data_IF_592135886000
#
_entry.id   IF_592135886000
#
_cell.length_a   1.000
_cell.length_b   1.000
_cell.length_c   1.000
_cell.angle_alpha   90.00
_cell.angle_beta   90.00
_cell.angle_gamma   90.00
#
_symmetry.space_group_name_H-M   'P 1'
#
loop_
_entity.id
_entity.type
_entity.pdbx_description
1 polymer ?
#
# COMPACT_ATOMS: atom_id res chain seq x y z
N UNK A 1 2.65 -25.53 21.20
CA UNK A 1 3.35 -24.39 21.14
C UNK A 1 1.94 -23.18 21.04
N UNK A 2 2.15 -22.00 22.37
CA UNK A 2 0.87 -20.97 22.09
C UNK A 2 1.44 -20.44 20.96
N UNK A 3 1.22 -20.05 19.89
CA UNK A 3 1.86 -19.19 18.79
C UNK A 3 0.90 -17.92 19.25
N UNK A 4 0.34 -17.37 19.61
CA UNK A 4 -0.60 -16.36 19.84
C UNK A 4 0.89 -15.55 20.91
N UNK A 5 1.07 -16.47 22.20
CA UNK A 5 1.83 -15.97 23.47
C UNK A 5 3.00 -15.82 22.53
N UNK A 6 4.20 -16.06 21.83
CA UNK A 6 5.10 -16.37 21.06
C UNK A 6 5.20 -14.53 19.88
N UNK A 7 3.89 -15.03 19.09
CA UNK A 7 3.85 -14.11 18.37
C UNK A 7 4.41 -12.54 19.53
N UNK A 8 3.09 -12.51 20.56
CA UNK A 8 3.28 -11.01 21.27
C UNK A 8 4.87 -10.93 22.05
N UNK A 9 5.12 -12.22 22.34
CA UNK A 9 6.44 -11.83 23.03
C UNK A 9 7.90 -11.59 21.92
N UNK A 10 7.60 -11.93 20.51
CA UNK A 10 8.51 -11.88 19.61
C UNK A 10 8.15 -10.07 19.12
N UNK A 11 6.91 -9.46 19.10
CA UNK A 11 6.56 -8.45 18.90
C UNK A 11 7.16 -7.31 19.59
N UNK A 12 7.13 -7.47 20.77
CA UNK A 12 8.01 -7.00 22.05
C UNK A 12 9.39 -7.07 21.86
N UNK A 13 10.00 -8.18 21.81
CA UNK A 13 11.32 -8.24 22.18
C UNK A 13 12.29 -7.33 20.47
N UNK A 14 11.42 -7.22 19.15
CA UNK A 14 11.89 -6.63 18.05
C UNK A 14 10.84 -4.95 17.83
N UNK A 15 10.32 -4.57 19.10
CA UNK A 15 9.63 -3.07 18.80
C UNK A 15 8.15 -3.35 17.90
N UNK A 16 8.24 -4.70 17.19
CA UNK A 16 7.18 -4.66 16.17
C UNK A 16 5.34 -3.95 16.23
N UNK A 17 4.54 -3.56 15.08
CA UNK A 17 3.80 -3.41 15.01
C UNK A 17 3.13 -4.32 14.04
N UNK A 18 1.65 -4.67 14.27
CA UNK A 18 1.43 -6.16 12.82
C UNK A 18 -0.41 -5.21 12.67
N UNK A 19 0.22 -5.02 11.43
CA UNK A 19 -1.09 -3.75 10.82
C UNK A 19 -2.05 -4.76 9.91
N UNK A 20 -2.97 -4.98 9.98
CA UNK A 20 -3.83 -6.11 8.99
C UNK A 20 -4.92 -5.52 8.41
N UNK A 21 -5.11 -5.76 7.28
CA UNK A 21 -6.53 -5.91 6.04
C UNK A 21 -7.75 -6.54 6.74
N UNK A 22 -8.51 -5.74 6.42
CA UNK A 22 -10.18 -5.98 7.28
C UNK A 22 -10.18 -7.84 6.24
N UNK A 23 -9.14 -8.11 5.28
CA UNK A 23 -9.86 -9.60 4.41
C UNK A 23 -8.85 -10.61 4.85
N UNK A 24 -8.18 -10.35 5.99
CA UNK A 24 -7.41 -11.44 7.09
C UNK A 24 -8.39 -12.20 7.85
N UNK A 25 -8.16 -13.40 8.18
CA UNK A 25 -9.00 -14.02 8.97
C UNK A 25 -8.84 -13.60 10.25
N UNK A 26 -10.08 -13.80 11.62
CA UNK A 26 -10.55 -13.37 12.60
C UNK A 26 -9.52 -13.50 13.63
N UNK A 27 -8.64 -14.70 13.35
CA UNK A 27 -7.59 -14.54 14.27
C UNK A 27 -6.45 -13.96 14.47
N UNK A 28 -5.82 -13.92 12.86
CA UNK A 28 -4.93 -12.31 12.26
C UNK A 28 -5.63 -10.87 12.79
N UNK A 29 -6.54 -10.66 12.86
CA UNK A 29 -7.20 -9.31 13.23
C UNK A 29 -6.90 -9.10 14.70
N UNK A 30 -7.32 -10.49 15.53
CA UNK A 30 -7.21 -10.25 16.89
C UNK A 30 -5.61 -10.03 17.70
N UNK A 31 -4.62 -10.52 16.99
CA UNK A 31 -3.40 -10.43 17.27
C UNK A 31 -2.73 -8.78 17.04
N UNK A 32 -3.53 -8.23 15.72
CA UNK A 32 -3.16 -7.03 15.22
C UNK A 32 -3.18 -5.64 15.90
N UNK A 33 -2.44 -4.73 15.76
CA UNK A 33 -2.67 -3.71 16.85
C UNK A 33 -3.32 -2.53 15.93
N UNK A 34 -3.29 -2.65 14.65
CA UNK A 34 -4.40 -1.86 13.41
C UNK A 34 -5.21 -2.94 12.88
N UNK A 35 -6.09 -2.87 12.61
CA UNK A 35 -6.92 -3.39 10.97
C UNK A 35 -8.01 -2.48 10.95
N UNK A 36 -7.62 -1.92 9.35
CA UNK A 36 -7.82 -1.09 8.49
C UNK A 36 -7.81 -1.16 7.30
N UNK A 37 -8.38 -0.49 6.46
CA UNK A 37 -8.21 -0.17 5.15
C UNK A 37 -6.96 0.15 4.16
N UNK A 38 -6.81 0.24 2.78
CA UNK A 38 -5.45 0.74 2.61
C UNK A 38 -5.13 1.69 3.14
N UNK A 39 -6.11 2.62 3.01
CA UNK A 39 -5.83 4.08 3.63
C UNK A 39 -4.70 4.12 4.96
N UNK A 40 -5.76 3.71 5.85
CA UNK A 40 -5.72 3.54 7.22
C UNK A 40 -4.41 2.53 7.66
N UNK A 41 -4.14 1.48 6.84
CA UNK A 41 -2.61 0.95 7.39
C UNK A 41 -1.26 1.87 6.83
N UNK A 42 -1.42 2.79 5.57
CA UNK A 42 -0.90 3.13 5.15
C UNK A 42 -0.22 4.18 5.75
N UNK A 43 -1.41 5.37 6.49
CA UNK A 43 -1.23 6.20 7.92
C UNK A 43 -0.36 5.56 8.90
N UNK A 44 -1.25 4.59 9.55
CA UNK A 44 -0.29 3.57 10.67
C UNK A 44 1.24 3.59 10.57
N UNK A 45 1.67 2.71 8.79
CA UNK A 45 2.65 2.67 8.38
C UNK A 45 3.30 4.33 8.72
N UNK A 46 2.89 5.26 8.15
CA UNK A 46 3.69 6.40 8.27
C UNK A 46 3.83 7.12 10.13
N UNK A 47 2.83 6.62 10.67
CA UNK A 47 3.13 7.24 12.10
C UNK A 47 3.21 6.26 12.81
N UNK A 48 3.80 5.12 12.64
CA UNK A 48 4.31 4.50 13.59
C UNK A 48 5.75 4.73 14.27
N UNK A 49 6.03 4.67 15.71
CA UNK A 49 7.27 4.73 16.03
C UNK A 49 7.99 3.18 16.37
N UNK A 50 7.62 1.73 16.09
CA UNK A 50 7.99 0.48 16.10
C UNK A 50 9.03 1.09 14.73
N UNK A 51 10.41 -0.17 15.14
CA UNK A 51 11.24 -0.24 14.34
C UNK A 51 11.03 -1.85 13.29
N UNK A 52 9.72 -2.08 13.87
CA UNK A 52 9.39 -3.07 12.47
C UNK A 52 7.87 -3.11 11.91
N UNK A 53 7.53 -3.56 10.62
CA UNK A 53 5.95 -3.62 10.48
C UNK A 53 6.35 -5.02 9.82
N UNK A 54 5.36 -5.66 10.98
CA UNK A 54 4.69 -7.06 10.30
C UNK A 54 2.92 -6.56 9.70
N UNK A 55 3.23 -6.72 8.14
CA UNK A 55 2.17 -6.58 7.19
C UNK A 55 1.37 -7.37 6.99
N UNK A 56 0.28 -7.66 7.71
CA UNK A 56 -0.89 -8.83 7.39
C UNK A 56 -1.98 -8.58 6.08
N UNK A 57 -1.20 -8.07 5.48
CA UNK A 57 -1.67 -8.10 3.74
C UNK A 57 -1.38 -8.44 2.52
N UNK A 58 -1.09 -7.61 1.21
CA UNK A 58 -0.71 -8.19 0.03
C UNK A 58 0.72 -7.32 -0.53
N UNK A 59 1.38 -7.94 -1.06
CA UNK A 59 2.54 -7.28 -1.43
C UNK A 59 2.61 -5.89 -1.87
N UNK A 60 1.84 -5.47 -2.59
CA UNK A 60 2.13 -4.18 -2.65
C UNK A 60 1.53 -2.80 -1.47
N UNK A 61 0.87 -3.32 -0.46
CA UNK A 61 0.82 -2.32 0.74
C UNK A 61 2.14 -2.43 1.43
N UNK A 62 2.57 -4.04 1.72
CA UNK A 62 3.72 -3.92 2.21
C UNK A 62 4.67 -3.04 2.10
N UNK A 63 4.58 -2.86 0.55
CA UNK A 63 6.02 -1.87 -0.69
C UNK A 63 5.44 -0.45 0.14
N UNK A 64 4.02 -0.17 0.08
CA UNK A 64 3.84 1.09 0.56
C UNK A 64 3.53 1.38 1.72
N UNK A 65 3.94 0.22 2.45
CA UNK A 65 4.70 0.76 4.59
C UNK A 65 6.16 1.18 4.35
N UNK A 66 6.53 0.46 3.17
CA UNK A 66 8.02 -0.10 3.48
C UNK A 66 8.66 1.69 3.03
N UNK A 67 8.06 2.51 1.65
CA UNK A 67 7.80 3.81 1.06
C UNK A 67 7.69 4.60 1.76
N UNK A 68 6.84 4.60 2.73
CA UNK A 68 6.28 5.38 3.93
C UNK A 68 6.82 5.56 5.31
N UNK A 69 7.72 4.46 5.41
CA UNK A 69 8.97 4.03 6.78
C UNK A 69 10.09 3.62 5.71
N UNK A 70 10.93 3.98 5.31
CA UNK A 70 12.23 3.54 4.59
C UNK A 70 13.06 3.56 5.70
N UNK A 71 13.05 3.44 6.46
CA UNK A 71 14.39 2.87 7.92
C UNK A 71 13.97 2.05 8.58
N UNK A 72 12.54 1.84 8.58
CA UNK A 72 12.12 0.69 9.31
C UNK A 72 12.23 -0.63 8.45
N UNK A 73 12.10 -1.78 9.37
CA UNK A 73 12.00 -3.18 8.60
C UNK A 73 10.74 -2.96 8.45
N UNK A 74 10.03 -3.61 6.95
CA UNK A 74 8.85 -4.21 6.95
C UNK A 74 8.73 -5.73 6.46
N UNK A 75 8.19 -6.37 7.21
CA UNK A 75 8.15 -8.11 6.83
C UNK A 75 6.40 -8.00 6.41
N UNK A 76 6.46 -9.13 5.48
CA UNK A 76 5.36 -9.85 4.86
C UNK A 76 5.16 -11.05 4.91
N UNK A 77 4.60 -12.05 5.46
CA UNK A 77 4.37 -12.96 5.85
C UNK A 77 4.59 -14.16 5.04
N UNK A 78 3.71 -13.94 3.53
CA UNK A 78 3.97 -14.14 2.60
C UNK A 78 4.04 -13.27 1.43
N UNK A 79 5.06 -13.45 0.46
CA UNK A 79 5.60 -12.83 -0.59
C UNK A 79 5.04 -13.11 -1.96
N UNK A 80 3.91 -14.22 -2.02
CA UNK A 80 3.21 -14.84 -2.68
C UNK A 80 1.69 -14.20 -2.93
N UNK A 81 1.52 -13.49 -1.38
CA UNK A 81 0.11 -12.66 -1.50
C UNK A 81 0.11 -11.17 -2.20
N UNK A 82 0.07 -12.07 -3.40
CA UNK A 82 -0.45 -10.95 -4.65
C UNK A 82 -1.87 -10.08 -5.00
N UNK A 83 -1.78 -9.04 -5.75
CA UNK A 83 -2.94 -8.80 -6.82
C UNK A 83 -3.12 -8.41 -7.62
N UNK A 84 -3.69 -9.39 -8.35
CA UNK A 84 -4.36 -9.34 -9.92
C UNK A 84 -4.04 -8.35 -10.70
N UNK A 85 -4.67 -7.10 -9.93
CA UNK A 85 -4.94 -6.13 -10.54
C UNK A 85 -3.71 -4.96 -10.33
N UNK A 86 -2.91 -5.23 -9.46
CA UNK A 86 -1.33 -4.70 -9.57
C UNK A 86 -0.72 -5.64 -10.84
N UNK A 87 -0.89 -6.69 -11.33
CA UNK A 87 -0.62 -7.13 -12.65
C UNK A 87 -1.01 -6.61 -13.60
N UNK A 88 -1.62 -6.32 -13.46
CA UNK A 88 -2.76 -5.87 -14.95
C UNK A 88 -1.90 -4.40 -15.46
N UNK A 89 -1.07 -3.71 -14.74
CA UNK A 89 -0.31 -2.56 -15.36
C UNK A 89 1.09 -2.79 -15.19
N UNK A 90 1.73 -3.07 -16.34
CA UNK A 90 2.61 -3.26 -16.22
C UNK A 90 3.93 -2.17 -16.37
N UNK A 91 4.37 -2.14 -15.81
CA UNK A 91 5.72 -0.83 -15.46
C UNK A 91 6.45 -0.16 -16.74
N UNK A 92 6.76 -0.96 -17.52
CA UNK A 92 7.66 -0.57 -19.40
C UNK A 92 6.34 0.36 -20.29
N UNK A 93 5.32 -0.46 -19.78
CA UNK A 93 3.53 0.00 -20.61
C UNK A 93 3.26 1.22 -20.03
N UNK A 94 3.26 1.05 -19.13
CA UNK A 94 3.01 2.50 -18.23
C UNK A 94 3.88 3.51 -17.97
N UNK A 95 5.34 2.97 -18.70
CA UNK A 95 6.01 4.35 -18.88
C UNK A 95 6.01 4.82 -20.06
N UNK A 96 6.43 4.37 -20.93
CA UNK A 96 5.92 4.54 -22.16
C UNK A 96 4.43 5.39 -22.64
N UNK A 97 3.26 5.07 -21.53
CA UNK A 97 2.30 6.18 -22.04
C UNK A 97 2.03 7.34 -21.47
N UNK A 98 2.86 6.94 -20.43
CA UNK A 98 3.37 8.68 -19.44
C UNK A 98 4.35 9.35 -20.20
N UNK A 99 5.17 9.40 -20.44
CA UNK A 99 5.98 9.54 -21.54
C UNK A 99 5.59 10.44 -22.58
N UNK A 100 4.89 9.57 -23.22
CA UNK A 100 3.91 10.07 -24.46
C UNK A 100 2.66 11.21 -24.18
N UNK A 101 2.48 11.37 -22.53
CA UNK A 101 1.49 12.02 -22.56
C UNK A 101 1.97 12.99 -21.36
N UNK A 102 2.98 14.15 -21.41
CA UNK A 102 3.69 14.62 -20.35
C UNK A 102 2.95 15.91 -20.16
N UNK A 103 1.92 16.27 -20.42
CA UNK A 103 0.83 17.30 -20.07
C UNK A 103 -0.16 16.87 -19.53
N UNK A 104 -0.49 15.52 -18.72
CA UNK A 104 -1.12 14.59 -18.11
C UNK A 104 -0.62 15.11 -16.73
N UNK A 105 -1.26 14.63 -15.46
CA UNK A 105 -1.30 14.17 -14.15
C UNK A 105 -1.36 12.56 -14.00
N UNK A 106 -0.43 12.21 -13.60
CA UNK A 106 -0.82 10.95 -13.37
C UNK A 106 -0.99 10.53 -12.19
N UNK A 107 -2.02 9.84 -12.10
CA UNK A 107 -2.85 9.05 -10.43
C UNK A 107 -3.13 8.12 -10.80
N UNK A 108 -2.41 7.92 -9.06
CA UNK A 108 -2.01 6.01 -9.56
C UNK A 108 -3.43 5.38 -8.33
N UNK A 109 -3.87 4.50 -8.00
CA UNK A 109 -4.43 3.84 -7.35
C UNK A 109 -3.25 2.82 -6.37
N UNK A 110 -2.94 2.75 -5.08
CA UNK A 110 -2.56 2.46 -4.20
C UNK A 110 -2.02 1.03 -4.11
N UNK A 111 -3.38 -0.07 -4.95
CA UNK A 111 -3.08 -0.85 -5.59
C UNK A 111 -1.91 -1.36 -6.77
N UNK A 112 -1.21 -0.74 -7.18
CA UNK A 112 -0.35 -0.85 -8.46
C UNK A 112 1.47 -1.06 -7.34
N UNK A 113 2.25 -1.54 -8.22
CA UNK A 113 3.89 -2.25 -8.17
C UNK A 113 4.37 -0.40 -7.29
N UNK A 114 5.01 -0.85 -6.77
CA UNK A 114 6.35 0.54 -6.17
C UNK A 114 6.26 0.77 -7.67
N UNK A 115 7.08 0.14 -8.75
CA UNK A 115 7.68 0.98 -9.59
C UNK A 115 6.53 1.72 -10.71
N UNK A 116 5.38 1.67 -10.82
CA UNK A 116 4.31 2.19 -10.94
C UNK A 116 3.60 3.29 -9.92
N UNK A 117 4.09 3.32 -8.55
CA UNK A 117 4.04 3.91 -7.85
C UNK A 117 5.38 5.83 -8.26
N UNK A 118 6.49 5.05 -8.64
CA UNK A 118 7.08 5.86 -9.21
C UNK A 118 7.21 6.71 -10.46
N UNK A 119 6.67 6.19 -11.06
CA UNK A 119 5.59 7.08 -12.77
C UNK A 119 4.33 7.95 -11.92
N UNK A 120 3.99 8.10 -11.01
CA UNK A 120 2.94 8.36 -10.93
C UNK A 120 3.06 9.65 -9.85
N UNK A 121 2.44 10.99 -10.39
CA UNK A 121 2.50 12.45 -9.56
C UNK A 121 1.36 12.27 -8.31
N UNK A 122 0.67 11.63 -8.07
CA UNK A 122 -0.36 11.36 -7.02
C UNK A 122 -1.32 9.63 -6.98
N UNK A 123 -0.81 9.15 -5.73
CA UNK A 123 -1.52 7.92 -5.40
C UNK A 123 -2.82 8.14 -4.74
N UNK A 124 -3.56 7.37 -4.67
CA UNK A 124 -4.79 7.37 -4.27
C UNK A 124 -5.28 6.18 -3.78
N UNK A 125 -6.23 5.75 -2.73
CA UNK A 125 -7.46 5.00 -2.53
C UNK A 125 -8.74 5.52 -2.98
N UNK A 126 -9.34 3.56 -3.18
CA UNK A 126 -10.82 4.44 -3.21
C UNK A 126 -11.62 5.15 -2.32
N UNK A 127 -11.00 5.38 -0.98
CA UNK A 127 -12.10 6.55 -0.18
C UNK A 127 -11.44 7.63 -0.43
N UNK A 128 -10.58 8.09 -1.55
CA UNK A 128 -10.02 9.14 -1.53
C UNK A 128 -10.01 9.98 -3.35
N UNK A 129 -10.05 9.08 -3.93
CA UNK A 129 -10.22 8.86 -5.42
C UNK A 129 -10.74 10.12 -6.10
N UNK A 130 -11.98 10.22 -5.61
CA UNK A 130 -12.76 11.51 -6.23
C UNK A 130 -12.44 12.58 -5.57
N UNK A 131 -12.03 13.10 -4.50
CA UNK A 131 -11.46 14.05 -4.04
C UNK A 131 -10.17 14.43 -4.44
N UNK A 132 -9.19 13.54 -4.74
CA UNK A 132 -8.20 13.84 -5.38
C UNK A 132 -8.32 14.46 -7.36
N UNK A 133 -9.36 13.49 -7.82
CA UNK A 133 -9.25 13.71 -9.40
C UNK A 133 -10.26 15.15 -9.29
N UNK A 134 -10.96 15.76 -8.42
CA UNK A 134 -11.63 17.04 -8.12
C UNK A 134 -10.96 18.02 -8.29
N UNK A 135 -9.61 17.55 -7.59
CA UNK A 135 -8.76 18.77 -7.34
C UNK A 135 -7.56 19.67 -7.87
N UNK A 136 -7.86 18.67 -9.64
CA UNK A 136 -6.78 18.84 -10.75
C UNK A 136 -7.61 19.85 -11.25
N UNK A 137 -6.89 20.74 -11.93
CA UNK A 137 -7.73 21.62 -12.78
C UNK A 137 -8.42 21.03 -13.85
N UNK A 138 -9.55 21.27 -14.42
CA UNK A 138 -10.56 20.48 -15.26
C UNK A 138 -9.86 20.61 -16.32
N UNK A 139 -8.80 21.94 -16.81
CA UNK A 139 -7.75 21.82 -18.11
C UNK A 139 -7.06 20.66 -18.19
N UNK A 140 -6.64 20.40 -17.18
CA UNK A 140 -5.83 19.76 -17.21
C UNK A 140 -6.02 17.91 -17.50
N UNK A 141 -5.89 17.55 -18.36
CA UNK A 141 -5.95 15.92 -18.64
C UNK A 141 -5.26 14.61 -17.77
N UNK A 142 -5.91 13.53 -16.86
CA UNK A 142 -5.36 12.89 -16.76
C UNK A 142 -4.95 11.35 -16.73
N UNK A 143 -4.29 11.18 -16.22
CA UNK A 143 -3.56 9.23 -16.55
C UNK A 143 -4.17 8.59 -15.29
N UNK A 144 -5.15 7.77 -15.22
CA UNK A 144 -5.68 6.93 -14.21
C UNK A 144 -5.12 5.61 -14.42
N UNK A 145 -4.68 5.04 -13.72
CA UNK A 145 -4.16 3.81 -13.52
C UNK A 145 -4.67 2.81 -12.04
N UNK A 146 -4.66 1.43 -12.07
CA UNK A 146 -4.96 0.51 -13.09
C UNK A 146 -6.27 0.91 -13.34
N UNK A 147 -7.03 1.20 -12.69
CA UNK A 147 -8.69 0.64 -12.54
C UNK A 147 -9.15 1.52 -13.80
N UNK A 148 -10.23 1.23 -14.49
CA UNK A 148 -10.85 2.24 -15.22
C UNK A 148 -12.22 3.49 -14.02
N UNK A 149 -11.62 4.59 -14.19
CA UNK A 149 -12.82 5.35 -13.51
C UNK A 149 -14.28 5.97 -14.26
#
# INVERSE_FOLDING_TARGET
MDLVKEINRLKKEKNAVILAHYYQIGEIQDIADYVGDSLGLSQKAAETDADMIVFAGVHFMAETAKILSPDKTVVLPDLNAGCSLADSCPPDAFEKFTKAHPNHVVITYVNCSAEIKALSDIVCTSSNALKIVNSIPKDVPIIFAPDKI
#
